data_IF_393928674676
#
_entry.id   IF_393928674676
#
_cell.length_a   1.000
_cell.length_b   1.000
_cell.length_c   1.000
_cell.angle_alpha   90.00
_cell.angle_beta   90.00
_cell.angle_gamma   90.00
#
_symmetry.space_group_name_H-M   'P 1'
#
loop_
_entity.id
_entity.type
_entity.pdbx_description
1 polymer ?
#
# COMPACT_ATOMS: atom_id res chain seq x y z
N UNK A 1 -33.77 5.24 8.49
CA UNK A 1 -32.09 5.31 9.14
C UNK A 1 -31.01 5.68 8.24
N UNK A 2 -30.73 6.98 7.97
CA UNK A 2 -30.04 7.14 6.54
C UNK A 2 -28.56 7.11 7.10
N UNK A 3 -27.61 6.14 7.27
CA UNK A 3 -26.52 6.21 7.12
C UNK A 3 -25.68 7.45 6.43
N UNK A 4 -24.97 8.37 7.07
CA UNK A 4 -24.54 9.48 6.38
C UNK A 4 -22.92 8.78 6.61
N UNK A 5 -22.33 8.22 5.17
CA UNK A 5 -21.34 7.71 4.90
C UNK A 5 -19.83 8.90 4.99
N UNK A 6 -19.33 9.79 5.65
CA UNK A 6 -18.35 10.42 5.70
C UNK A 6 -17.36 9.45 4.82
N UNK A 7 -17.35 9.65 3.35
CA UNK A 7 -16.30 9.67 2.97
C UNK A 7 -15.38 10.59 3.07
N UNK A 8 -14.33 10.49 4.06
CA UNK A 8 -12.81 10.96 4.25
C UNK A 8 -11.84 10.91 3.23
N UNK A 9 -11.75 12.05 2.12
CA UNK A 9 -10.65 11.64 1.40
C UNK A 9 -9.24 11.11 1.44
N UNK A 10 -9.04 9.74 0.99
CA UNK A 10 -8.37 8.71 1.29
C UNK A 10 -6.75 9.45 1.64
N UNK A 11 -6.27 9.77 2.03
CA UNK A 11 -5.11 10.25 2.54
C UNK A 11 -3.71 9.50 1.78
N UNK A 12 -2.89 9.52 1.36
CA UNK A 12 -1.62 8.99 0.43
C UNK A 12 -1.60 7.30 1.53
N UNK A 13 -1.93 6.42 1.01
CA UNK A 13 -1.42 5.05 1.35
C UNK A 13 0.09 5.06 1.50
N UNK A 14 0.19 4.04 2.61
CA UNK A 14 1.15 3.24 2.73
C UNK A 14 1.98 2.72 1.74
N UNK A 15 1.10 2.34 1.00
CA UNK A 15 1.44 1.49 -0.36
C UNK A 15 1.92 2.38 -1.41
N UNK A 16 1.26 3.73 -1.22
CA UNK A 16 1.63 5.00 -2.22
C UNK A 16 2.49 5.33 -2.10
N UNK A 17 3.48 5.33 -1.24
CA UNK A 17 4.28 6.10 -0.20
C UNK A 17 5.43 5.19 -0.66
N UNK A 18 5.75 4.02 -0.42
CA UNK A 18 6.48 2.83 -0.83
C UNK A 18 6.89 2.74 -2.09
N UNK A 19 5.59 2.64 -3.04
CA UNK A 19 5.72 3.21 -4.75
C UNK A 19 6.62 3.93 -4.93
N UNK A 20 6.09 5.17 -4.02
CA UNK A 20 6.83 6.52 -4.46
C UNK A 20 8.18 6.60 -4.48
N UNK A 21 8.44 6.29 -2.96
CA UNK A 21 10.13 6.01 -2.75
C UNK A 21 10.49 5.36 -4.08
N UNK A 22 9.95 4.27 -4.07
CA UNK A 22 10.99 3.66 -5.41
C UNK A 22 11.34 4.05 -6.45
N UNK A 23 10.27 4.80 -7.20
CA UNK A 23 9.62 5.11 -8.70
C UNK A 23 10.97 6.72 -8.10
N UNK A 24 11.13 7.60 -6.96
CA UNK A 24 11.78 8.58 -7.21
C UNK A 24 13.29 8.13 -7.07
N UNK A 25 14.01 6.99 -6.14
CA UNK A 25 15.05 6.72 -6.53
C UNK A 25 15.67 5.89 -7.76
N UNK A 26 14.75 4.90 -8.38
CA UNK A 26 14.88 4.63 -10.08
C UNK A 26 15.27 5.56 -10.84
N UNK A 27 14.35 7.34 -10.36
CA UNK A 27 14.20 8.51 -11.41
C UNK A 27 15.45 9.09 -10.94
N UNK A 28 15.93 8.85 -9.54
CA UNK A 28 17.18 9.66 -8.93
C UNK A 28 18.61 9.44 -9.54
N UNK A 29 18.41 7.37 -10.04
CA UNK A 29 19.48 6.72 -10.99
C UNK A 29 19.81 6.76 -12.25
N UNK A 30 18.69 6.76 -12.73
CA UNK A 30 18.37 7.33 -14.20
C UNK A 30 18.97 8.70 -14.49
N UNK A 31 18.31 9.91 -13.48
CA UNK A 31 18.85 11.11 -13.76
C UNK A 31 20.00 11.57 -13.17
N UNK A 32 20.93 10.91 -12.40
CA UNK A 32 22.20 11.09 -12.36
C UNK A 32 23.21 10.40 -13.59
N UNK A 33 22.44 9.28 -13.80
CA UNK A 33 23.76 8.65 -15.06
C UNK A 33 23.37 9.69 -16.29
N UNK A 34 22.09 9.84 -16.71
CA UNK A 34 21.81 10.98 -17.42
C UNK A 34 22.75 12.24 -17.45
N UNK A 35 22.67 13.14 -16.26
CA UNK A 35 23.32 14.40 -15.64
C UNK A 35 24.58 13.88 -16.68
N UNK A 36 25.49 12.88 -16.11
CA UNK A 36 26.65 12.49 -16.07
C UNK A 36 27.06 12.67 -17.33
N UNK A 37 25.93 11.80 -18.30
CA UNK A 37 26.07 12.35 -20.04
C UNK A 37 26.32 13.62 -20.31
N UNK A 38 25.07 14.10 -20.10
CA UNK A 38 25.20 15.62 -20.73
C UNK A 38 26.24 16.78 -20.36
N UNK A 39 26.45 16.03 -18.92
CA UNK A 39 27.85 17.33 -18.43
C UNK A 39 29.17 17.15 -19.14
N UNK A 40 29.33 15.69 -19.67
CA UNK A 40 30.62 15.32 -20.79
C UNK A 40 30.18 15.52 -22.03
N UNK A 41 28.73 15.52 -22.54
CA UNK A 41 29.05 16.18 -23.89
C UNK A 41 28.82 17.84 -23.85
N UNK A 42 28.85 18.30 -22.82
CA UNK A 42 28.88 20.13 -23.16
C UNK A 42 30.07 20.18 -23.74
N UNK A 43 29.59 21.90 -24.42
CA UNK A 43 31.37 22.05 -25.33
C UNK A 43 31.95 23.17 -24.02
N UNK A 44 32.80 22.82 -24.21
CA UNK A 44 33.72 24.18 -22.97
C UNK A 44 33.68 25.62 -23.31
N UNK A 45 33.39 25.82 -24.30
CA UNK A 45 33.13 27.57 -24.86
C UNK A 45 32.00 27.98 -24.44
N UNK A 46 31.12 27.09 -23.39
CA UNK A 46 29.83 27.36 -23.65
C UNK A 46 29.82 27.43 -21.46
N UNK A 47 30.55 28.31 -20.95
CA UNK A 47 30.65 27.96 -19.61
C UNK A 47 29.12 28.83 -18.89
N UNK A 48 28.54 29.40 -19.85
CA UNK A 48 26.94 29.92 -18.81
C UNK A 48 26.51 28.34 -19.22
N UNK A 49 26.32 27.64 -20.13
CA UNK A 49 25.37 26.82 -20.43
C UNK A 49 25.85 25.58 -19.40
N UNK A 50 27.55 25.20 -19.20
CA UNK A 50 27.69 24.04 -18.25
C UNK A 50 27.24 24.45 -16.83
N UNK A 51 27.21 26.08 -16.33
CA UNK A 51 26.31 26.32 -14.98
C UNK A 51 25.09 25.93 -14.82
N UNK A 52 24.10 26.93 -15.76
CA UNK A 52 22.67 26.43 -16.13
C UNK A 52 22.15 24.83 -15.79
N UNK A 53 23.13 23.65 -16.07
CA UNK A 53 23.08 22.50 -16.52
C UNK A 53 23.60 22.31 -14.97
N UNK A 54 24.32 22.65 -13.97
CA UNK A 54 25.13 21.92 -12.93
C UNK A 54 23.67 22.42 -12.07
N UNK A 55 23.63 23.71 -11.83
CA UNK A 55 22.59 24.34 -11.44
C UNK A 55 21.13 23.77 -11.42
N UNK A 56 21.02 23.66 -12.33
CA UNK A 56 19.56 22.67 -12.51
C UNK A 56 19.55 20.92 -11.91
N UNK A 57 20.47 20.30 -12.53
CA UNK A 57 20.66 18.93 -11.99
C UNK A 57 21.05 19.37 -10.09
N UNK A 58 21.46 20.58 -9.45
CA UNK A 58 21.50 20.38 -8.11
C UNK A 58 20.80 20.18 -7.42
N UNK A 59 19.24 21.54 -8.37
CA UNK A 59 18.30 22.08 -7.47
C UNK A 59 17.31 20.38 -7.07
N UNK A 60 17.37 19.84 -8.85
CA UNK A 60 16.62 18.31 -9.15
C UNK A 60 17.35 17.53 -7.81
N UNK A 61 18.82 17.04 -7.48
CA UNK A 61 19.13 16.18 -6.61
C UNK A 61 18.16 16.66 -5.30
N UNK A 62 18.51 18.17 -5.14
CA UNK A 62 17.95 18.34 -3.60
C UNK A 62 16.14 18.44 -3.87
N UNK A 63 15.64 18.66 -4.68
CA UNK A 63 14.27 17.84 -4.77
C UNK A 63 13.55 16.66 -4.60
N UNK A 64 14.62 15.31 -5.88
CA UNK A 64 14.50 14.30 -5.46
C UNK A 64 14.77 13.55 -3.75
N UNK A 65 15.82 14.70 -3.25
CA UNK A 65 16.01 13.79 -2.06
C UNK A 65 15.30 14.62 -0.85
N UNK A 66 14.52 15.58 -1.23
CA UNK A 66 13.29 15.86 -0.55
C UNK A 66 12.29 15.34 -0.54
N UNK A 67 12.04 14.86 -1.81
CA UNK A 67 10.71 13.58 -1.79
C UNK A 67 11.17 12.82 -0.87
N UNK A 68 12.23 11.74 -1.07
CA UNK A 68 12.33 10.74 -0.72
C UNK A 68 12.34 11.03 1.18
N UNK A 69 12.71 11.91 1.62
CA UNK A 69 13.03 12.11 2.72
C UNK A 69 11.31 12.54 3.62
N UNK A 70 10.82 13.20 2.91
CA UNK A 70 9.10 13.09 2.71
C UNK A 70 8.26 11.89 3.35
N UNK A 71 8.75 11.26 2.06
CA UNK A 71 7.62 10.15 1.93
C UNK A 71 8.32 8.87 3.49
N UNK A 72 9.33 8.69 3.65
CA UNK A 72 10.64 7.91 4.64
C UNK A 72 10.20 8.56 6.35
N UNK A 73 9.57 10.13 6.26
CA UNK A 73 9.06 10.80 7.40
C UNK A 73 7.71 10.13 7.58
N UNK A 74 7.29 10.49 6.81
CA UNK A 74 5.77 10.00 6.46
C UNK A 74 5.61 8.37 7.15
N UNK A 75 6.69 7.10 6.54
CA UNK A 75 6.28 5.97 6.74
C UNK A 75 6.55 6.20 8.36
N UNK A 76 7.77 6.70 8.77
CA UNK A 76 7.91 6.72 10.05
C UNK A 76 7.39 7.03 11.23
N UNK A 77 6.60 7.93 10.55
CA UNK A 77 4.85 8.62 11.97
C UNK A 77 4.11 7.60 11.82
N UNK A 78 4.00 6.77 10.89
CA UNK A 78 2.84 6.10 10.46
C UNK A 78 3.44 4.73 10.96
N UNK A 79 4.60 4.22 11.73
CA UNK A 79 5.05 2.30 12.09
C UNK A 79 4.19 2.65 13.23
N UNK A 80 3.14 2.72 13.62
CA UNK A 80 2.21 2.16 14.52
C UNK A 80 2.04 0.70 14.34
N UNK A 81 2.84 -0.38 14.85
CA UNK A 81 2.24 -1.79 14.24
C UNK A 81 1.23 -2.52 14.03
N UNK A 82 0.54 -2.14 13.16
CA UNK A 82 -0.71 -2.58 12.53
C UNK A 82 -1.19 -2.02 11.31
N UNK A 83 -1.79 -2.32 10.48
CA UNK A 83 -2.22 -1.61 9.21
C UNK A 83 -1.26 -2.21 8.07
N UNK A 84 -0.50 -2.88 8.06
CA UNK A 84 -0.24 -3.37 6.62
C UNK A 84 -1.29 -3.87 6.12
N UNK A 85 -2.84 -3.80 6.05
CA UNK A 85 -3.90 -4.81 5.02
C UNK A 85 -4.48 -3.76 4.16
N UNK A 86 -3.96 -3.97 2.96
CA UNK A 86 -4.88 -2.95 2.14
C UNK A 86 -6.23 -3.96 1.87
N UNK A 87 -6.59 -5.05 2.68
CA UNK A 87 -7.82 -5.81 2.84
C UNK A 87 -8.03 -5.60 4.33
N UNK A 88 -8.65 -4.24 4.92
CA UNK A 88 -9.01 -4.05 6.11
C UNK A 88 -10.73 -4.17 6.15
N UNK A 89 -10.87 -5.09 5.36
CA UNK A 89 -12.56 -5.51 5.34
C UNK A 89 -12.50 -6.02 7.11
N UNK A 90 -13.04 -4.88 7.62
CA UNK A 90 -13.26 -4.81 9.43
C UNK A 90 -14.13 -6.27 9.37
N UNK A 91 -13.74 -7.18 9.79
CA UNK A 91 -14.17 -8.99 9.74
C UNK A 91 -13.21 -9.63 10.99
N UNK A 92 -12.55 -9.09 11.73
CA UNK A 92 -12.31 -9.78 12.41
C UNK A 92 -12.72 -9.74 13.88
N UNK A 93 -13.45 -10.27 13.56
CA UNK A 93 -15.13 -11.23 14.84
C UNK A 93 -15.55 -12.46 14.30
N UNK A 94 -15.80 -12.25 13.24
CA UNK A 94 -17.05 -13.39 12.41
C UNK A 94 -16.13 -14.10 11.58
N UNK A 95 -15.06 -14.17 11.23
CA UNK A 95 -13.91 -15.13 10.40
C UNK A 95 -14.49 -16.75 10.71
N UNK A 96 -14.31 -16.84 12.18
CA UNK A 96 -14.03 -18.25 12.25
C UNK A 96 -15.56 -18.49 12.45
N UNK A 97 -16.35 -17.89 12.14
CA UNK A 97 -18.01 -18.51 12.79
C UNK A 97 -18.33 -18.31 10.93
N UNK A 98 -18.40 -17.90 10.48
CA UNK A 98 -19.04 -17.49 8.77
C UNK A 98 -18.10 -18.86 8.41
N UNK A 99 -16.92 -18.70 8.32
CA UNK A 99 -16.15 -19.92 7.83
C UNK A 99 -16.72 -21.42 7.89
N UNK A 100 -17.03 -21.33 9.44
CA UNK A 100 -17.56 -22.92 10.09
C UNK A 100 -19.38 -22.85 8.93
N UNK A 101 -19.79 -22.17 9.50
CA UNK A 101 -21.43 -22.39 8.34
C UNK A 101 -21.40 -22.29 6.77
N UNK A 102 -19.92 -21.80 6.16
CA UNK A 102 -19.76 -22.53 4.77
C UNK A 102 -19.19 -23.62 4.77
N UNK A 103 -18.42 -24.05 5.43
CA UNK A 103 -17.89 -25.54 5.42
C UNK A 103 -19.19 -26.44 5.97
N UNK A 104 -20.19 -25.59 6.44
CA UNK A 104 -21.05 -27.08 6.97
C UNK A 104 -22.02 -27.38 5.96
N UNK A 105 -22.31 -25.96 5.23
CA UNK A 105 -23.01 -25.82 3.97
C UNK A 105 -22.41 -27.05 2.34
N UNK A 106 -20.86 -26.50 2.20
CA UNK A 106 -20.71 -27.33 1.51
C UNK A 106 -20.73 -29.03 2.02
N UNK A 107 -20.29 -29.33 3.19
CA UNK A 107 -20.23 -30.80 3.29
C UNK A 107 -22.02 -31.57 3.43
N UNK A 108 -22.67 -30.23 3.27
CA UNK A 108 -24.62 -30.77 2.78
C UNK A 108 -24.70 -31.31 1.75
N UNK A 109 -24.15 -30.22 1.00
CA UNK A 109 -24.38 -30.17 -0.49
C UNK A 109 -23.63 -31.24 -1.34
N UNK A 110 -21.92 -31.69 -0.88
CA UNK A 110 -21.42 -32.84 -0.74
C UNK A 110 -22.51 -34.18 -0.69
N UNK A 111 -23.53 -34.27 0.08
CA UNK A 111 -24.11 -35.32 0.43
C UNK A 111 -23.32 -36.23 1.74
N UNK A 112 -22.35 -35.18 1.93
CA UNK A 112 -21.13 -36.11 3.54
C UNK A 112 -21.89 -36.01 4.73
N UNK A 113 -23.13 -35.09 4.70
CA UNK A 113 -23.94 -34.85 5.75
C UNK A 113 -25.48 -35.22 5.89
N UNK A 114 -26.05 -36.07 6.87
CA UNK A 114 -27.74 -35.56 6.96
C UNK A 114 -28.11 -34.45 7.14
N UNK A 115 -29.50 -34.18 6.54
CA UNK A 115 -30.04 -33.50 7.31
C UNK A 115 -30.14 -33.09 8.86
N UNK A 116 -30.42 -33.81 9.16
CA UNK A 116 -30.74 -34.00 10.84
C UNK A 116 -29.19 -33.63 11.91
N UNK A 117 -28.05 -34.36 11.26
CA UNK A 117 -26.63 -33.67 11.30
C UNK A 117 -26.38 -32.21 11.36
N UNK A 118 -26.66 -32.02 9.70
CA UNK A 118 -26.39 -30.21 9.53
C UNK A 118 -27.08 -29.77 10.50
N UNK A 119 -28.70 -29.63 10.67
CA UNK A 119 -29.39 -28.82 11.75
C UNK A 119 -28.66 -29.24 13.17
N UNK A 120 -28.65 -30.21 13.82
CA UNK A 120 -27.50 -30.11 14.85
C UNK A 120 -26.06 -29.32 14.99
N UNK A 121 -25.41 -29.50 14.35
CA UNK A 121 -24.16 -28.66 13.74
C UNK A 121 -24.39 -27.21 13.68
N UNK A 122 -25.43 -26.90 13.17
CA UNK A 122 -25.49 -25.10 13.06
C UNK A 122 -26.06 -24.62 14.41
N UNK A 123 -27.13 -25.14 15.12
CA UNK A 123 -27.56 -24.82 16.31
C UNK A 123 -26.27 -24.91 17.33
N UNK A 124 -25.45 -25.82 17.24
CA UNK A 124 -24.23 -26.39 17.94
C UNK A 124 -23.28 -24.67 17.67
N UNK A 125 -23.00 -24.01 16.71
CA UNK A 125 -22.53 -23.29 15.92
C UNK A 125 -23.14 -21.72 16.53
N UNK A 126 -24.45 -21.71 16.69
CA UNK A 126 -24.97 -20.49 16.81
C UNK A 126 -25.11 -20.28 18.46
N UNK A 127 -24.90 -21.16 19.28
CA UNK A 127 -24.69 -20.92 20.56
C UNK A 127 -23.58 -21.39 21.62
N UNK A 128 -22.27 -21.02 20.62
CA UNK A 128 -21.22 -20.20 21.04
C UNK A 128 -21.12 -19.05 21.04
N UNK A 129 -20.73 -18.51 22.44
CA UNK A 129 -20.43 -16.92 22.54
C UNK A 129 -18.98 -16.77 21.51
N UNK A 130 -19.81 -15.57 21.03
CA UNK A 130 -18.48 -14.69 20.06
C UNK A 130 -17.09 -14.30 20.82
#
# INVERSE_FOLDING_TARGET
MTHKGQVTPGGLTVLQAKIGIVVVALFLLFGLGFGFVVLQEAPDSEIGLKLLIGLFFLVWVVACLAIIVFYVRMLSKRASPTDSSLIDIHLEKTSGFDERLRALEALKNDGLLSEMEYRAKREQIMKQPW
#
